data_IF_642305306167
#
_entry.id   IF_642305306167
#
_cell.length_a   1.000
_cell.length_b   1.000
_cell.length_c   1.000
_cell.angle_alpha   90.00
_cell.angle_beta   90.00
_cell.angle_gamma   90.00
#
_symmetry.space_group_name_H-M   'P 1'
#
loop_
_entity.id
_entity.type
_entity.pdbx_description
1 polymer ?
#
# COMPACT_ATOMS: atom_id res chain seq x y z
N UNK A 1 -34.37 -16.68 -13.23
CA UNK A 1 -34.99 -16.59 -11.71
C UNK A 1 -33.44 -15.55 -11.20
N UNK A 2 -32.50 -16.19 -11.19
CA UNK A 2 -31.33 -15.81 -10.86
C UNK A 2 -30.28 -14.71 -11.07
N UNK A 3 -30.90 -13.76 -12.17
CA UNK A 3 -30.59 -12.71 -12.46
C UNK A 3 -30.61 -11.43 -11.19
N UNK A 4 -31.88 -11.65 -10.26
CA UNK A 4 -32.20 -10.59 -9.26
C UNK A 4 -31.07 -11.28 -8.08
N UNK A 5 -31.07 -12.25 -7.79
CA UNK A 5 -30.27 -12.97 -7.06
C UNK A 5 -28.91 -12.50 -6.95
N UNK A 6 -28.24 -12.31 -8.17
CA UNK A 6 -26.95 -12.12 -8.87
C UNK A 6 -27.08 -10.24 -8.90
N UNK A 7 -28.02 -9.91 -9.56
CA UNK A 7 -27.53 -8.16 -8.87
C UNK A 7 -27.35 -7.97 -7.52
N UNK A 8 -28.40 -8.12 -6.75
CA UNK A 8 -28.33 -8.59 -5.38
C UNK A 8 -27.55 -8.56 -4.92
N UNK A 9 -26.56 -9.79 -5.05
CA UNK A 9 -25.25 -10.14 -4.79
C UNK A 9 -24.26 -8.95 -5.02
N UNK A 10 -24.31 -8.57 -6.21
CA UNK A 10 -22.99 -7.83 -6.95
C UNK A 10 -23.29 -6.59 -6.53
N UNK A 11 -24.73 -5.70 -5.85
CA UNK A 11 -24.94 -4.50 -4.97
C UNK A 11 -24.57 -4.91 -3.62
N UNK A 12 -24.92 -6.11 -3.25
CA UNK A 12 -23.74 -5.96 -1.78
C UNK A 12 -22.98 -5.80 -1.83
N UNK A 13 -21.75 -6.61 -2.77
CA UNK A 13 -20.57 -6.72 -2.95
C UNK A 13 -19.69 -4.83 -3.42
N UNK A 14 -20.57 -4.10 -4.42
CA UNK A 14 -20.69 -3.01 -4.59
C UNK A 14 -20.41 -2.14 -3.15
N UNK A 15 -20.95 -2.47 -1.89
CA UNK A 15 -21.43 -1.23 -0.61
C UNK A 15 -20.33 -2.43 0.03
N UNK A 16 -19.56 -3.30 0.56
CA UNK A 16 -18.79 -3.95 0.50
C UNK A 16 -16.69 -3.39 -0.10
N UNK A 17 -16.88 -2.69 -1.12
CA UNK A 17 -15.57 -1.83 -1.73
C UNK A 17 -16.18 -0.48 -1.24
N UNK A 18 -16.78 -0.41 -1.39
CA UNK A 18 -17.04 1.46 -0.39
C UNK A 18 -16.95 1.27 0.82
N UNK A 19 -17.23 0.62 1.21
CA UNK A 19 -16.90 0.27 2.98
C UNK A 19 -15.29 -0.18 2.96
N UNK A 20 -14.93 -0.79 2.03
CA UNK A 20 -13.56 -1.24 2.16
C UNK A 20 -12.70 0.54 1.70
N UNK A 21 -13.09 0.93 1.17
CA UNK A 21 -12.28 2.64 0.71
C UNK A 21 -12.74 3.38 1.81
N UNK A 22 -13.71 3.25 2.47
CA UNK A 22 -13.75 4.10 3.69
C UNK A 22 -12.69 4.19 4.52
N UNK A 23 -12.95 2.60 4.83
CA UNK A 23 -11.96 2.38 5.76
C UNK A 23 -10.19 2.57 5.64
N UNK A 24 -9.59 2.46 4.26
CA UNK A 24 -8.49 3.14 3.75
C UNK A 24 -8.29 4.17 3.85
N UNK A 25 -9.32 5.18 3.83
CA UNK A 25 -9.20 6.47 4.14
C UNK A 25 -8.96 6.89 5.56
N UNK A 26 -10.03 6.15 6.26
CA UNK A 26 -9.48 6.05 7.74
C UNK A 26 -8.33 6.14 8.34
N UNK A 27 -7.82 4.75 7.42
CA UNK A 27 -6.07 4.13 8.08
C UNK A 27 -5.56 5.74 7.16
N UNK A 28 -5.23 5.70 6.35
CA UNK A 28 -5.01 7.13 5.59
C UNK A 28 -4.75 8.32 6.42
N UNK A 29 -6.12 9.35 7.20
CA UNK A 29 -6.27 10.28 7.78
C UNK A 29 -4.99 9.61 9.88
N UNK A 30 -5.50 8.31 9.84
CA UNK A 30 -4.44 8.13 11.11
C UNK A 30 -2.87 7.97 10.53
N UNK A 31 -2.66 7.86 10.01
CA UNK A 31 -1.16 7.57 9.45
C UNK A 31 -0.96 9.28 9.41
N UNK A 32 -1.30 9.57 8.35
CA UNK A 32 -0.79 11.56 7.92
C UNK A 32 -1.49 12.32 9.35
N UNK A 33 -1.51 11.87 10.52
CA UNK A 33 -2.35 12.35 11.57
C UNK A 33 -1.16 11.87 12.62
N UNK A 34 -0.33 11.04 12.27
CA UNK A 34 0.69 10.39 13.26
C UNK A 34 0.17 9.32 14.24
N UNK A 35 -1.27 9.71 14.57
CA UNK A 35 -2.11 8.41 15.42
C UNK A 35 -1.85 7.25 15.24
N UNK A 36 -0.48 6.41 15.35
CA UNK A 36 0.17 4.96 15.01
C UNK A 36 -0.71 4.33 16.01
N UNK A 37 -1.15 4.64 17.69
CA UNK A 37 -1.95 3.66 18.29
C UNK A 37 -3.10 3.02 17.58
N UNK A 38 -3.71 3.83 16.78
CA UNK A 38 -5.25 3.29 16.18
C UNK A 38 -4.91 3.01 15.03
N UNK A 39 -3.47 2.80 14.17
CA UNK A 39 -3.40 2.02 13.00
C UNK A 39 -3.69 0.43 13.35
N UNK A 40 -3.38 -0.37 13.99
CA UNK A 40 -3.60 -1.81 13.83
C UNK A 40 -4.99 -1.46 13.82
N UNK A 41 -5.92 -0.60 15.22
CA UNK A 41 -7.31 -0.97 14.78
C UNK A 41 -7.76 -1.04 13.71
N UNK A 42 -7.31 0.33 12.99
CA UNK A 42 -7.74 0.39 11.27
C UNK A 42 -7.82 -0.82 10.54
N UNK A 43 -6.14 -1.46 10.41
CA UNK A 43 -5.68 -2.57 9.83
C UNK A 43 -6.83 -3.58 10.15
N UNK A 44 -7.35 -3.84 11.34
CA UNK A 44 -7.85 -4.76 11.32
C UNK A 44 -9.56 -4.23 11.54
N UNK A 45 -9.75 -3.55 10.80
CA UNK A 45 -10.75 -2.98 10.63
C UNK A 45 -11.14 -3.55 8.84
N UNK A 46 -9.80 -3.05 8.33
CA UNK A 46 -9.91 -3.30 6.71
C UNK A 46 -9.71 -5.01 6.57
N UNK A 47 -8.83 -5.69 7.70
CA UNK A 47 -9.46 -7.20 7.56
C UNK A 47 -10.67 -7.88 7.55
N UNK A 48 -11.50 -7.40 8.91
CA UNK A 48 -12.73 -7.83 8.71
C UNK A 48 -13.58 -7.40 7.48
N UNK A 49 -13.74 -6.23 6.93
CA UNK A 49 -14.21 -6.31 4.96
C UNK A 49 -13.64 -7.40 4.66
N UNK A 50 -12.45 -7.60 4.55
CA UNK A 50 -11.61 -7.91 3.45
C UNK A 50 -12.17 -9.89 3.47
N UNK A 51 -12.55 -10.19 4.53
CA UNK A 51 -13.29 -11.32 5.21
C UNK A 51 -14.34 -11.41 4.26
N UNK A 52 -15.76 -10.36 4.42
CA UNK A 52 -16.82 -10.47 3.76
C UNK A 52 -16.35 -9.99 2.66
N UNK A 53 -15.98 -9.43 2.29
CA UNK A 53 -15.85 -9.59 0.18
C UNK A 53 -15.45 -10.89 -0.27
N UNK A 54 -15.07 -11.41 0.74
CA UNK A 54 -14.36 -13.47 0.17
C UNK A 54 -15.58 -14.14 0.39
N UNK A 55 -16.43 -13.79 1.44
CA UNK A 55 -17.64 -14.41 1.63
C UNK A 55 -18.85 -13.75 0.87
N UNK A 56 -18.59 -12.73 -0.06
CA UNK A 56 -19.24 -12.66 -1.22
C UNK A 56 -19.39 -12.95 -2.28
N UNK A 57 -18.13 -12.62 -2.87
CA UNK A 57 -17.07 -13.22 -4.05
C UNK A 57 -17.66 -15.07 -4.23
N UNK A 58 -17.70 -15.72 -2.97
CA UNK A 58 -18.21 -17.01 -3.15
C UNK A 58 -19.28 -17.32 -3.04
N UNK A 59 -20.43 -16.63 -2.84
CA UNK A 59 -21.51 -16.69 -3.05
C UNK A 59 -22.46 -16.28 -4.65
N UNK A 60 -21.55 -14.66 -5.25
CA UNK A 60 -21.45 -14.44 -6.27
C UNK A 60 -20.74 -15.36 -7.54
N UNK A 61 -20.12 -16.09 -7.38
CA UNK A 61 -19.68 -17.52 -7.93
C UNK A 61 -20.62 -18.35 -7.83
N UNK A 62 -21.42 -18.44 -7.41
CA UNK A 62 -22.53 -19.50 -7.10
C UNK A 62 -23.69 -18.98 -8.10
N UNK A 63 -23.90 -17.81 -8.04
CA UNK A 63 -24.77 -17.25 -8.50
C UNK A 63 -24.95 -16.90 -10.37
N UNK A 64 -23.31 -16.65 -10.75
CA UNK A 64 -23.03 -16.34 -11.73
C UNK A 64 -23.40 -17.78 -12.36
N UNK A 65 -22.71 -19.41 -12.09
CA UNK A 65 -22.91 -20.43 -12.58
C UNK A 65 -24.52 -20.80 -13.24
N UNK A 66 -25.23 -20.30 -11.72
CA UNK A 66 -26.81 -20.56 -11.88
C UNK A 66 -27.22 -19.91 -13.51
N UNK A 67 -26.74 -18.70 -13.36
CA UNK A 67 -27.16 -17.42 -14.62
C UNK A 67 -26.59 -18.05 -15.97
N UNK A 68 -25.28 -18.10 -15.77
CA UNK A 68 -24.63 -18.74 -17.16
C UNK A 68 -25.87 -20.17 -17.47
N UNK A 69 -25.74 -20.90 -16.73
CA UNK A 69 -26.94 -21.87 -16.81
C UNK A 69 -27.98 -21.50 -17.38
N UNK A 70 -28.62 -20.95 -16.86
CA UNK A 70 -30.19 -20.32 -17.43
C UNK A 70 -30.10 -19.60 -18.68
N UNK A 71 -28.78 -18.96 -19.13
CA UNK A 71 -28.28 -18.03 -20.42
C UNK A 71 -27.49 -18.71 -21.64
N UNK A 72 -27.21 -19.89 -21.13
CA UNK A 72 -26.41 -20.94 -22.31
C UNK A 72 -24.95 -20.67 -22.67
N UNK A 73 -24.54 -20.14 -21.85
CA UNK A 73 -23.28 -20.04 -21.72
C UNK A 73 -22.30 -21.20 -20.62
N UNK A 74 -20.51 -20.98 -20.49
CA UNK A 74 -19.98 -21.69 -19.63
C UNK A 74 -20.24 -21.10 -17.79
N UNK A 75 -20.26 -22.27 -17.03
CA UNK A 75 -20.34 -21.86 -16.13
C UNK A 75 -19.48 -21.15 -14.95
N UNK A 76 -18.01 -21.57 -16.14
CA UNK A 76 -16.90 -20.63 -15.29
C UNK A 76 -16.76 -19.74 -15.89
N UNK A 77 -17.67 -19.42 -16.89
CA UNK A 77 -17.79 -17.81 -17.54
C UNK A 77 -17.42 -16.16 -17.18
N UNK A 78 -16.71 -15.43 -17.11
CA UNK A 78 -16.11 -14.18 -16.45
C UNK A 78 -17.64 -13.48 -16.68
N UNK A 79 -18.05 -12.89 -15.34
CA UNK A 79 -18.83 -11.84 -15.66
C UNK A 79 -19.29 -10.93 -16.95
N UNK A 80 -18.19 -10.59 -17.12
CA UNK A 80 -18.09 -10.04 -18.46
C UNK A 80 -18.61 -10.66 -20.27
N UNK A 81 -18.71 -11.82 -19.76
CA UNK A 81 -19.03 -12.69 -21.06
C UNK A 81 -20.86 -12.95 -20.65
N UNK A 82 -21.04 -13.52 -19.06
CA UNK A 82 -22.47 -13.32 -18.68
C UNK A 82 -23.01 -12.31 -19.54
N UNK A 83 -22.74 -10.87 -19.01
CA UNK A 83 -22.80 -9.42 -19.76
C UNK A 83 -23.50 -9.67 -21.21
N UNK A 84 -22.35 -10.06 -21.67
CA UNK A 84 -22.03 -9.95 -23.60
C UNK A 84 -23.31 -11.31 -23.96
N UNK A 85 -23.85 -12.40 -23.12
CA UNK A 85 -24.89 -13.34 -23.36
C UNK A 85 -26.10 -13.03 -23.01
N UNK A 86 -26.09 -11.18 -22.41
CA UNK A 86 -27.34 -11.41 -21.88
C UNK A 86 -28.73 -11.53 -22.41
N UNK A 87 -29.85 -11.92 -22.39
CA UNK A 87 -31.26 -12.27 -23.06
C UNK A 87 -31.48 -10.60 -23.00
N UNK A 88 -32.64 -10.51 -24.38
CA UNK A 88 -33.09 -9.00 -24.70
C UNK A 88 -33.89 -8.71 -23.19
N UNK A 89 -33.48 -7.34 -23.00
CA UNK A 89 -34.01 -6.83 -20.93
C UNK A 89 -33.28 -5.89 -20.61
N UNK A 90 -33.02 -5.74 -18.95
CA UNK A 90 -32.46 -4.62 -18.60
C UNK A 90 -31.28 -5.31 -17.94
N UNK A 91 -31.12 -6.54 -18.01
CA UNK A 91 -29.95 -7.19 -17.06
C UNK A 91 -28.58 -6.97 -17.65
N UNK A 92 -28.99 -7.04 -19.22
CA UNK A 92 -26.89 -6.38 -19.61
C UNK A 92 -26.72 -5.34 -19.19
N UNK A 93 -27.98 -3.93 -19.00
CA UNK A 93 -27.71 -2.45 -18.82
C UNK A 93 -27.11 -2.67 -17.00
N UNK A 94 -27.56 -3.43 -16.55
CA UNK A 94 -27.76 -3.41 -14.77
C UNK A 94 -26.24 -3.95 -14.53
N UNK A 95 -25.91 -4.92 -15.20
CA UNK A 95 -24.62 -5.52 -14.82
C UNK A 95 -23.33 -5.38 -15.36
N UNK A 96 -23.70 -4.35 -16.41
CA UNK A 96 -22.36 -3.53 -17.18
C UNK A 96 -22.22 -2.28 -15.61
N UNK A 97 -23.69 -1.68 -15.54
CA UNK A 97 -23.25 -0.51 -14.83
C UNK A 97 -22.79 -1.06 -13.42
N UNK A 98 -22.99 -2.27 -13.02
CA UNK A 98 -22.29 -2.76 -11.58
C UNK A 98 -20.38 -3.25 -11.69
N UNK A 99 -20.82 -3.72 -12.66
CA UNK A 99 -18.93 -4.38 -13.34
C UNK A 99 -18.25 -2.91 -13.55
N UNK A 100 -18.57 -2.04 -14.17
CA UNK A 100 -17.94 -0.60 -13.83
C UNK A 100 -17.97 -0.20 -12.70
N UNK A 101 -18.98 0.23 -11.84
CA UNK A 101 -18.81 0.88 -10.68
C UNK A 101 -17.52 -0.12 -9.81
N UNK A 102 -17.61 -1.51 -9.81
CA UNK A 102 -16.98 -1.80 -8.52
C UNK A 102 -15.30 -1.98 -9.44
N UNK A 103 -15.10 -2.13 -10.66
CA UNK A 103 -13.84 -1.47 -11.56
C UNK A 103 -13.37 -0.23 -11.07
N UNK A 104 -13.96 0.84 -10.91
CA UNK A 104 -14.00 1.85 -10.31
C UNK A 104 -13.22 2.01 -8.84
N UNK A 105 -14.39 1.66 -8.04
CA UNK A 105 -13.80 1.47 -6.62
C UNK A 105 -12.68 0.45 -6.19
N UNK A 106 -12.43 -0.69 -7.25
CA UNK A 106 -11.43 -1.57 -6.89
C UNK A 106 -9.70 -0.91 -7.68
N UNK A 107 -9.70 -0.09 -8.56
CA UNK A 107 -8.53 0.94 -8.80
C UNK A 107 -8.70 1.92 -7.81
N UNK A 108 -9.76 2.20 -7.03
CA UNK A 108 -9.58 3.28 -6.26
C UNK A 108 -8.89 2.92 -4.91
N UNK A 109 -9.09 1.33 -4.44
CA UNK A 109 -8.91 0.66 -3.48
C UNK A 109 -7.28 0.60 -3.61
N UNK A 110 -6.78 0.09 -4.78
CA UNK A 110 -5.95 -0.13 -5.01
C UNK A 110 -4.66 1.01 -5.02
N UNK A 111 -5.34 2.08 -5.26
CA UNK A 111 -4.29 3.43 -4.78
C UNK A 111 -4.19 3.84 -3.51
N UNK A 112 -5.34 4.14 -2.64
CA UNK A 112 -5.43 3.68 -1.13
C UNK A 112 -4.32 3.31 -0.74
N UNK A 113 -4.27 1.76 -0.89
CA UNK A 113 -3.54 1.16 -0.22
C UNK A 113 -2.29 1.06 -0.32
N UNK A 114 -1.89 1.56 -1.95
CA UNK A 114 -0.34 2.03 -2.08
C UNK A 114 -0.17 3.32 -1.51
N UNK A 115 -0.73 4.22 -1.08
CA UNK A 115 -0.51 5.71 -0.36
C UNK A 115 -0.44 5.28 1.04
N UNK A 116 -1.22 4.26 1.43
CA UNK A 116 -0.83 3.85 2.90
C UNK A 116 -0.09 3.25 2.98
N UNK A 117 0.62 2.55 2.27
CA UNK A 117 2.19 1.44 2.01
C UNK A 117 3.05 2.22 2.13
N UNK A 118 3.43 3.20 1.15
CA UNK A 118 4.17 4.65 1.35
C UNK A 118 4.33 5.18 2.57
N UNK A 119 3.18 5.64 3.46
CA UNK A 119 2.90 6.18 4.55
C UNK A 119 4.06 5.52 5.40
N UNK A 120 3.43 3.96 5.53
CA UNK A 120 3.90 3.39 6.66
C UNK A 120 5.70 3.09 6.87
N UNK A 121 6.32 2.74 5.62
CA UNK A 121 7.43 2.83 5.00
C UNK A 121 8.14 3.63 5.39
N UNK A 122 7.73 5.15 5.47
CA UNK A 122 8.52 6.52 5.35
C UNK A 122 8.43 6.57 6.74
N UNK A 123 7.35 6.28 8.01
CA UNK A 123 7.31 6.42 9.13
C UNK A 123 8.30 5.51 9.59
N UNK A 124 8.37 3.92 9.05
CA UNK A 124 9.29 3.32 9.41
C UNK A 124 10.91 3.78 9.42
N UNK A 125 11.33 4.11 8.28
CA UNK A 125 12.62 4.63 7.84
C UNK A 125 13.03 5.97 8.95
N UNK A 126 12.00 6.43 8.56
CA UNK A 126 12.14 8.25 9.99
C UNK A 126 12.40 7.38 11.34
N UNK A 127 11.65 6.43 11.78
CA UNK A 127 11.94 5.63 13.27
C UNK A 127 13.42 5.36 13.45
N UNK A 128 13.58 4.20 12.06
CA UNK A 128 14.47 3.89 12.80
C UNK A 128 16.43 5.02 12.27
N UNK A 129 16.22 5.81 11.66
CA UNK A 129 17.08 6.81 11.48
C UNK A 129 17.30 7.53 12.87
N UNK A 130 16.13 7.71 13.47
CA UNK A 130 16.02 8.46 14.73
C UNK A 130 16.73 7.46 15.46
N UNK A 131 16.43 6.26 16.05
CA UNK A 131 16.88 5.02 16.73
C UNK A 131 18.85 4.90 16.23
N UNK A 132 19.32 4.94 14.99
CA UNK A 132 20.62 5.71 14.95
C UNK A 132 21.06 6.35 15.22
N UNK A 133 20.43 7.34 14.55
CA UNK A 133 21.14 8.87 15.74
C UNK A 133 21.64 8.91 17.34
N UNK A 134 20.24 8.72 17.73
CA UNK A 134 20.08 8.23 19.09
C UNK A 134 21.01 7.16 19.47
N UNK A 135 21.41 6.21 19.31
CA UNK A 135 22.81 5.08 19.53
C UNK A 135 23.71 5.38 18.66
N UNK A 136 24.22 6.68 17.92
CA UNK A 136 25.52 7.13 17.52
C UNK A 136 25.60 7.99 18.75
N UNK A 137 24.84 8.84 19.08
CA UNK A 137 24.91 9.78 20.35
C UNK A 137 25.55 9.55 21.41
N UNK A 138 24.63 7.83 21.78
CA UNK A 138 25.12 7.81 23.06
C UNK A 138 26.32 6.74 22.94
N UNK A 139 26.57 5.93 21.93
CA UNK A 139 28.17 6.03 21.35
C UNK A 139 28.85 6.60 21.20
N UNK A 140 28.85 7.95 20.64
CA UNK A 140 30.05 9.14 21.53
C UNK A 140 30.08 9.80 22.62
N UNK A 141 28.81 9.68 23.38
CA UNK A 141 28.58 10.19 25.19
C UNK A 141 29.06 9.16 25.57
N UNK A 142 30.34 8.30 25.76
CA UNK A 142 30.71 7.68 26.98
C UNK A 142 31.94 8.70 27.75
N UNK A 143 30.94 8.73 29.14
CA UNK A 143 31.27 9.08 30.09
C UNK A 143 32.41 8.08 30.68
N UNK A 144 33.28 8.47 31.09
CA UNK A 144 34.29 6.99 31.82
C UNK A 144 34.49 6.92 33.03
N UNK A 145 34.24 5.81 34.32
CA UNK A 145 34.35 5.98 35.17
C UNK A 145 34.69 6.79 36.12
N UNK A 146 35.22 8.28 36.13
CA UNK A 146 35.41 9.78 36.24
C UNK A 146 34.43 10.38 36.28
N UNK A 147 34.02 10.42 35.19
CA UNK A 147 32.50 11.87 34.87
C UNK A 147 33.13 12.22 34.03
N UNK A 148 34.05 12.22 33.30
CA UNK A 148 34.63 12.85 32.31
C UNK A 148 34.06 12.37 30.78
N UNK A 149 34.09 13.55 30.04
CA UNK A 149 33.43 13.13 28.16
C UNK A 149 34.76 12.29 27.77
N UNK A 150 34.74 11.53 27.68
CA UNK A 150 35.89 10.90 26.99
C UNK A 150 36.53 11.28 25.49
N UNK A 151 36.99 12.18 25.29
CA UNK A 151 36.99 12.84 23.90
C UNK A 151 37.79 11.25 23.11
N UNK A 152 36.39 11.12 22.05
CA UNK A 152 36.44 9.95 21.16
C UNK A 152 37.95 10.29 20.41
N UNK A 153 38.99 9.59 20.07
CA UNK A 153 40.20 9.97 19.75
C UNK A 153 39.53 9.85 18.04
N UNK A 154 39.66 11.10 17.80
CA UNK A 154 39.65 11.08 16.30
C UNK A 154 41.05 10.56 15.98
N UNK A 155 41.13 9.87 15.17
CA UNK A 155 42.53 8.99 14.76
C UNK A 155 41.78 9.33 13.16
N UNK A 156 42.97 10.02 12.56
CA UNK A 156 43.12 9.80 11.41
C UNK A 156 44.60 10.37 10.75
N UNK A 157 45.38 9.77 10.49
CA UNK A 157 46.66 9.78 9.99
C UNK A 157 47.47 10.38 9.69
N UNK A 158 49.08 10.46 9.92
CA UNK A 158 49.87 11.09 9.95
C UNK A 158 50.83 10.99 8.77
N UNK A 159 51.65 12.08 8.28
CA UNK A 159 52.23 11.92 7.26
C UNK A 159 53.18 13.36 7.27
N UNK A 160 54.63 13.07 7.75
CA UNK A 160 55.50 14.04 7.83
C UNK A 160 56.11 14.49 5.86
N UNK A 161 56.43 15.81 6.01
CA UNK A 161 57.21 16.37 5.14
C UNK A 161 57.07 17.80 4.99
N UNK A 162 57.73 18.45 5.83
CA UNK A 162 58.30 19.70 5.48
C UNK A 162 59.55 20.13 4.80
N UNK A 163 60.03 20.57 3.05
CA UNK A 163 60.42 21.34 2.78
C UNK A 163 61.01 21.02 1.29
N UNK A 164 60.50 22.12 0.55
CA UNK A 164 60.91 22.24 -0.53
C UNK A 164 61.85 22.52 -1.63
N UNK A 165 61.46 22.41 -2.81
CA UNK A 165 61.78 22.82 -4.07
C UNK A 165 61.10 23.05 -5.08
N UNK A 166 60.74 24.27 -5.82
CA UNK A 166 60.05 24.56 -6.83
C UNK A 166 60.27 23.28 -8.55
N UNK A 167 59.36 23.54 -9.45
CA UNK A 167 59.67 24.36 -10.65
C UNK A 167 57.79 23.36 -11.29
N UNK A 168 57.11 24.12 -11.89
CA UNK A 168 57.31 25.16 -12.82
C UNK A 168 56.49 24.22 -14.09
N UNK A 169 55.61 24.81 -14.38
CA UNK A 169 55.30 24.14 -15.60
C UNK A 169 53.48 23.73 -15.99
N UNK A 170 52.65 24.25 -15.89
CA UNK A 170 51.53 23.81 -17.37
C UNK A 170 50.94 22.86 -17.60
N UNK A 171 49.88 22.81 -17.75
CA UNK A 171 48.81 22.04 -19.06
C UNK A 171 48.07 21.00 -18.61
N UNK A 172 46.32 21.49 -19.02
CA UNK A 172 45.57 20.55 -19.40
C UNK A 172 44.46 20.03 -18.24
N UNK A 173 43.02 20.46 -18.79
CA UNK A 173 42.18 20.12 -18.37
C UNK A 173 41.30 18.97 -18.94
N UNK A 174 40.29 19.02 -18.30
CA UNK A 174 39.29 16.69 -18.60
C UNK A 174 38.32 16.93 -17.52
N UNK A 175 37.30 17.04 -18.19
CA UNK A 175 35.76 16.53 -17.49
C UNK A 175 36.10 14.82 -17.43
N UNK A 176 35.41 14.47 -16.33
CA UNK A 176 34.62 13.52 -16.47
C UNK A 176 32.82 13.88 -15.47
#
# INVERSE_FOLDING_TARGET
MGANELSALLWRERELLELLTFKLEEEQLLLTAGRTRWVDHASREVEQVLDRLREAGLARSVEVSSVAQEWGTDEEAPLRDIIASAPAGPWGEIFTGHLRSMTELTARISQLRDENERFLRAAARATQETLATAADAAAGSIYDASGAVGAGASGSHGGAAGVGRASGGHLFDGRL
#
